data_IF_064741049529
#
_entry.id   IF_064741049529
#
_cell.length_a   1.000
_cell.length_b   1.000
_cell.length_c   1.000
_cell.angle_alpha   90.00
_cell.angle_beta   90.00
_cell.angle_gamma   90.00
#
_symmetry.space_group_name_H-M   'P 1'
#
loop_
_entity.id
_entity.type
_entity.pdbx_description
1 polymer ?
#
# COMPACT_ATOMS: atom_id res chain seq x y z
N UNK A 1 6.05 -29.78 2.14
CA UNK A 1 5.34 -29.79 4.23
C UNK A 1 4.76 -28.34 3.75
N UNK A 2 3.49 -29.09 4.74
CA UNK A 2 2.56 -27.36 4.72
C UNK A 2 3.49 -26.24 5.52
N UNK A 3 3.00 -24.98 5.12
CA UNK A 3 3.71 -24.59 6.74
C UNK A 3 3.66 -24.49 8.24
N UNK A 4 4.18 -23.29 9.01
CA UNK A 4 3.76 -23.92 10.35
C UNK A 4 2.29 -22.85 10.69
N UNK A 5 2.12 -22.34 9.99
CA UNK A 5 0.62 -22.09 10.34
C UNK A 5 -0.30 -22.64 9.74
N UNK A 6 0.21 -24.27 9.05
CA UNK A 6 -1.07 -25.19 8.11
C UNK A 6 -1.20 -24.79 7.13
N UNK A 7 -1.31 -23.57 6.14
CA UNK A 7 -1.24 -23.17 5.06
C UNK A 7 -0.35 -24.05 3.97
N UNK A 8 -0.94 -24.97 3.16
CA UNK A 8 -0.30 -25.53 2.12
C UNK A 8 0.70 -24.65 0.95
N UNK A 9 0.27 -23.52 0.66
CA UNK A 9 0.98 -22.44 -0.40
C UNK A 9 1.71 -21.43 0.25
N UNK A 10 2.41 -21.06 0.18
CA UNK A 10 3.50 -20.01 1.14
C UNK A 10 3.41 -18.71 0.61
N UNK A 11 2.75 -18.56 -1.03
CA UNK A 11 2.46 -17.54 -2.09
C UNK A 11 1.23 -16.47 -1.44
N UNK A 12 0.15 -17.16 -1.19
CA UNK A 12 -1.12 -16.52 -0.77
C UNK A 12 -1.23 -16.51 0.64
N UNK A 13 -0.37 -17.14 1.27
CA UNK A 13 -0.25 -17.13 2.82
C UNK A 13 0.04 -16.00 3.59
N UNK A 14 -0.26 -15.36 4.14
CA UNK A 14 -0.26 -13.71 5.53
C UNK A 14 -0.43 -14.21 6.63
N UNK A 15 -1.26 -15.35 7.04
CA UNK A 15 -0.90 -15.67 8.92
C UNK A 15 0.27 -15.34 9.58
N UNK A 16 1.37 -15.03 9.40
CA UNK A 16 2.70 -14.56 9.92
C UNK A 16 2.66 -12.66 9.46
N UNK A 17 1.55 -12.21 8.48
CA UNK A 17 2.55 -10.98 8.02
C UNK A 17 1.82 -10.38 9.29
N UNK A 18 2.71 -9.55 9.76
CA UNK A 18 1.83 -8.30 10.60
C UNK A 18 1.03 -7.42 9.76
N UNK A 19 0.40 -6.33 10.40
CA UNK A 19 -0.41 -5.39 10.18
C UNK A 19 0.79 -4.46 9.68
N UNK A 20 -0.17 -3.40 8.61
CA UNK A 20 0.70 -2.27 8.28
C UNK A 20 1.41 -1.11 9.09
N UNK A 21 2.30 -1.23 9.43
CA UNK A 21 2.97 -0.81 10.59
C UNK A 21 3.41 1.02 9.97
N UNK A 22 3.50 1.91 11.16
CA UNK A 22 3.48 3.52 10.92
C UNK A 22 4.77 3.70 9.62
N UNK A 23 6.22 2.70 10.38
CA UNK A 23 7.26 2.71 9.18
C UNK A 23 7.07 2.57 7.82
N UNK A 24 6.38 1.01 7.88
CA UNK A 24 6.20 0.53 6.61
C UNK A 24 4.97 1.98 5.33
N UNK A 25 3.91 2.26 6.25
CA UNK A 25 3.65 3.32 5.60
C UNK A 25 3.97 4.83 4.84
N UNK A 26 5.51 4.88 6.11
CA UNK A 26 5.94 6.41 5.85
C UNK A 26 6.99 5.75 4.46
N UNK A 27 7.43 3.95 4.29
CA UNK A 27 8.29 3.88 3.28
C UNK A 27 7.06 3.76 2.26
N UNK A 28 6.13 3.82 2.20
CA UNK A 28 5.22 3.68 0.80
C UNK A 28 5.38 4.83 0.21
N UNK A 29 4.61 5.71 0.95
CA UNK A 29 4.87 7.50 0.87
C UNK A 29 6.30 7.92 0.35
N UNK A 30 6.91 7.51 0.42
CA UNK A 30 8.27 7.77 0.13
C UNK A 30 8.71 7.62 -0.83
N UNK A 31 8.33 6.05 -1.49
CA UNK A 31 8.52 5.73 -2.58
C UNK A 31 7.37 6.17 -3.46
N UNK A 32 6.64 6.55 -3.39
CA UNK A 32 5.27 6.83 -4.15
C UNK A 32 5.44 7.96 -4.62
N UNK A 33 6.28 9.28 -3.93
CA UNK A 33 6.99 10.28 -4.18
C UNK A 33 8.17 10.05 -5.57
N UNK A 34 8.45 9.59 -4.52
CA UNK A 34 9.83 9.17 -5.76
C UNK A 34 9.75 8.59 -7.05
N UNK A 35 8.40 7.46 -7.66
CA UNK A 35 8.14 7.62 -8.44
C UNK A 35 7.69 8.43 -9.16
N UNK A 36 6.35 9.45 -8.58
CA UNK A 36 6.09 9.68 -9.30
C UNK A 36 6.95 11.55 -10.01
N UNK A 37 7.80 11.75 -9.10
CA UNK A 37 8.98 12.21 -9.44
C UNK A 37 9.94 12.05 -10.76
N UNK A 38 9.47 10.96 -11.23
CA UNK A 38 9.93 10.24 -12.71
C UNK A 38 9.18 10.64 -13.48
N UNK A 39 7.47 11.04 -13.45
CA UNK A 39 6.55 11.47 -14.47
C UNK A 39 5.95 9.91 -14.36
N UNK A 40 6.28 9.10 -13.38
CA UNK A 40 5.62 7.74 -13.29
C UNK A 40 3.92 7.79 -12.26
N UNK A 41 3.14 6.58 -12.56
CA UNK A 41 2.04 6.66 -11.54
C UNK A 41 2.67 5.15 -10.86
N UNK A 42 2.75 5.39 -9.82
CA UNK A 42 3.13 4.20 -8.72
C UNK A 42 1.88 3.23 -8.53
N UNK A 43 2.28 1.94 -8.47
CA UNK A 43 1.27 1.02 -8.46
C UNK A 43 1.01 0.77 -6.70
N UNK A 44 -0.07 1.49 -5.91
CA UNK A 44 0.21 1.29 -4.68
C UNK A 44 -0.83 0.14 -3.88
N UNK A 45 -0.67 -1.09 -2.90
CA UNK A 45 -1.51 -1.41 -1.97
C UNK A 45 -2.94 -0.12 -2.26
N UNK A 46 -4.08 -1.03 -1.90
CA UNK A 46 -5.39 -0.21 -1.42
C UNK A 46 -5.24 0.08 0.65
N UNK A 47 -4.67 -0.97 1.02
CA UNK A 47 -4.77 -1.32 2.49
C UNK A 47 -3.87 0.41 2.32
N UNK A 48 -2.48 0.60 1.90
CA UNK A 48 -1.72 1.41 2.48
C UNK A 48 -2.13 3.00 2.05
N UNK A 49 -2.62 2.88 0.33
CA UNK A 49 -3.66 4.24 0.02
C UNK A 49 -4.59 4.65 1.12
N UNK A 50 -5.32 3.76 1.84
CA UNK A 50 -6.17 3.47 2.91
C UNK A 50 -5.74 4.02 3.97
N UNK A 51 -4.53 3.72 4.26
CA UNK A 51 -3.65 3.95 5.81
C UNK A 51 -3.39 5.85 5.23
N UNK A 52 -2.83 5.95 4.53
CA UNK A 52 -2.40 7.51 4.04
C UNK A 52 -3.81 8.62 4.10
N UNK A 53 -4.22 7.60 3.58
CA UNK A 53 -6.29 8.59 3.30
C UNK A 53 -6.17 8.82 5.14
N UNK A 54 -6.53 8.24 6.26
CA UNK A 54 -6.43 8.19 7.58
C UNK A 54 -5.29 8.94 8.55
N UNK A 55 -4.48 8.91 7.72
CA UNK A 55 -3.02 10.22 8.38
C UNK A 55 -4.01 11.66 8.31
N UNK A 56 -4.52 11.86 6.66
CA UNK A 56 -4.77 13.46 6.85
C UNK A 56 -3.70 14.03 6.50
N UNK A 57 -4.11 15.05 6.13
CA UNK A 57 -2.71 16.30 6.02
C UNK A 57 -2.53 16.00 4.50
N UNK A 58 -0.82 16.08 4.28
CA UNK A 58 -0.75 15.63 3.28
C UNK A 58 -0.25 14.24 2.79
N UNK A 59 -0.76 13.20 3.31
CA UNK A 59 -0.53 11.95 2.83
C UNK A 59 -2.16 12.02 2.58
N UNK A 60 -2.97 12.52 2.98
CA UNK A 60 -4.31 12.60 2.58
C UNK A 60 -4.26 12.63 0.64
N UNK A 61 -3.71 13.99 0.65
CA UNK A 61 -3.71 14.40 -0.65
C UNK A 61 -2.89 13.49 -1.51
N UNK A 62 -2.20 13.18 -0.98
CA UNK A 62 -1.26 12.27 -1.57
C UNK A 62 -1.94 10.76 -2.64
N UNK A 63 -3.09 10.39 -1.05
CA UNK A 63 -4.19 9.10 -1.00
C UNK A 63 -5.06 9.28 -1.96
N UNK A 64 -5.44 10.65 -2.06
CA UNK A 64 -6.36 11.32 -3.46
C UNK A 64 -5.67 11.21 -4.72
N UNK A 65 -4.26 11.88 -4.83
CA UNK A 65 -3.91 11.69 -5.67
C UNK A 65 -3.85 10.59 -6.59
N UNK A 66 -3.18 9.43 -5.85
CA UNK A 66 -2.45 8.05 -6.09
C UNK A 66 -4.17 7.33 -6.91
N UNK A 67 -5.44 7.75 -5.88
CA UNK A 67 -6.54 6.92 -6.26
C UNK A 67 -7.26 7.41 -7.64
N UNK A 68 -7.13 8.31 -7.95
CA UNK A 68 -7.47 9.27 -9.39
C UNK A 68 -6.28 8.63 -10.37
N UNK A 69 -4.74 8.75 -10.04
CA UNK A 69 -4.24 8.26 -11.31
C UNK A 69 -4.33 6.73 -11.62
N UNK A 70 -4.91 5.90 -10.44
CA UNK A 70 -4.48 4.36 -10.78
C UNK A 70 -6.04 3.96 -11.42
N UNK A 71 -6.38 5.01 -11.66
CA UNK A 71 -7.85 4.49 -12.96
C UNK A 71 -9.35 4.12 -11.62
N UNK A 72 -9.60 4.48 -10.48
CA UNK A 72 -10.48 4.35 -9.77
C UNK A 72 -11.17 3.30 -9.46
N UNK A 73 -10.87 2.67 -8.17
CA UNK A 73 -11.55 1.15 -8.36
C UNK A 73 -12.75 1.49 -8.18
N UNK A 74 -13.51 1.27 -9.20
CA UNK A 74 -15.05 1.44 -9.19
C UNK A 74 -15.49 0.55 -8.00
N UNK A 75 -15.60 0.80 -6.48
CA UNK A 75 -16.63 0.12 -5.80
C UNK A 75 -17.98 -0.18 -5.72
#
# INVERSE_FOLDING_TARGET
MPLDCGCRDPWPCRCTEPPLSDKAIDGWRDAAEHVLATGQIPLTPLDVRRALWRRGGRDRELAEFLHHACGEVLA
#
